data_IF_288535427305
#
_entry.id   IF_288535427305
#
_cell.length_a   1.000
_cell.length_b   1.000
_cell.length_c   1.000
_cell.angle_alpha   90.00
_cell.angle_beta   90.00
_cell.angle_gamma   90.00
#
_symmetry.space_group_name_H-M   'P 1'
#
loop_
_entity.id
_entity.type
_entity.pdbx_description
1 polymer ?
#
# COMPACT_ATOMS: atom_id res chain seq x y z
N UNK A 1 3.98 17.02 -17.44
CA UNK A 1 4.57 16.97 -16.49
C UNK A 1 4.96 17.76 -15.29
N UNK A 2 5.91 19.33 -16.28
CA UNK A 2 6.26 19.95 -15.23
C UNK A 2 5.30 20.83 -14.41
N UNK A 3 4.05 20.65 -14.48
CA UNK A 3 2.62 21.14 -14.05
C UNK A 3 2.16 20.54 -12.93
N UNK A 4 2.27 19.44 -12.47
CA UNK A 4 1.94 18.26 -11.60
C UNK A 4 2.18 19.28 -10.30
N UNK A 5 0.79 19.25 -9.69
CA UNK A 5 0.72 20.11 -8.10
C UNK A 5 0.39 19.05 -6.88
N UNK A 6 0.33 17.78 -7.25
CA UNK A 6 0.10 16.64 -6.73
C UNK A 6 1.03 15.72 -6.71
N UNK A 7 1.75 15.42 -5.56
CA UNK A 7 2.60 14.11 -5.44
C UNK A 7 2.07 12.82 -5.81
N UNK A 8 0.47 12.67 -5.72
CA UNK A 8 -0.15 11.81 -5.92
C UNK A 8 -0.51 11.40 -7.37
N UNK A 9 -0.47 12.63 -8.08
CA UNK A 9 -0.75 12.33 -9.82
C UNK A 9 0.09 11.65 -10.45
N UNK A 10 0.15 10.58 -10.17
CA UNK A 10 0.75 9.34 -11.18
C UNK A 10 0.19 8.54 -11.56
N UNK A 11 -0.92 8.41 -11.44
CA UNK A 11 -1.81 7.32 -12.18
C UNK A 11 -1.18 7.00 -14.00
N UNK A 12 -0.48 7.83 -14.68
CA UNK A 12 -0.35 8.41 -16.10
C UNK A 12 0.97 8.73 -15.91
N UNK A 13 1.71 8.54 -14.52
CA UNK A 13 3.49 9.12 -14.84
C UNK A 13 3.76 7.89 -15.69
N UNK A 14 5.24 8.40 -16.58
CA UNK A 14 6.16 7.47 -17.35
C UNK A 14 6.40 6.24 -16.13
N UNK A 15 6.46 5.91 -15.04
CA UNK A 15 6.40 4.63 -14.59
C UNK A 15 5.35 4.26 -15.05
N UNK A 16 4.51 4.50 -14.43
CA UNK A 16 2.91 3.75 -15.30
C UNK A 16 2.62 3.17 -16.27
N UNK A 17 3.12 4.01 -17.24
CA UNK A 17 3.54 3.64 -18.95
C UNK A 17 4.34 2.87 -19.37
N UNK A 18 5.63 3.02 -18.12
CA UNK A 18 6.57 1.56 -18.79
C UNK A 18 6.27 -0.01 -18.02
N UNK A 19 5.79 0.45 -16.82
CA UNK A 19 4.92 -0.97 -16.62
C UNK A 19 3.94 -1.47 -17.57
N UNK A 20 2.97 -0.40 -18.01
CA UNK A 20 1.88 -1.47 -18.83
C UNK A 20 2.31 -2.04 -20.00
N UNK A 21 3.30 -1.55 -20.72
CA UNK A 21 4.26 -1.74 -21.96
C UNK A 21 4.80 -2.84 -21.39
N UNK A 22 5.57 -2.87 -20.20
CA UNK A 22 6.36 -4.10 -19.50
C UNK A 22 5.46 -5.37 -19.19
N UNK A 23 4.19 -5.33 -18.31
CA UNK A 23 3.38 -6.25 -18.12
C UNK A 23 1.77 -6.06 -18.96
N UNK A 24 1.75 -5.94 -19.83
CA UNK A 24 0.78 -5.87 -21.01
C UNK A 24 -0.78 -5.07 -19.87
N UNK A 25 -0.48 -4.73 -18.49
CA UNK A 25 -2.08 -4.20 -18.23
C UNK A 25 -1.70 -2.62 -17.75
N UNK A 26 -2.33 -2.30 -17.66
CA UNK A 26 -1.79 -0.60 -16.49
C UNK A 26 -2.19 -1.00 -15.52
N UNK A 27 -1.25 -0.47 -14.22
CA UNK A 27 -0.84 -0.29 -13.19
C UNK A 27 -2.46 0.49 -12.03
N UNK A 28 -2.78 -0.15 -11.49
CA UNK A 28 -4.01 0.86 -11.06
C UNK A 28 -3.43 1.47 -9.73
N UNK A 29 -3.73 2.66 -9.55
CA UNK A 29 -3.78 3.73 -8.25
C UNK A 29 -1.99 3.23 -7.57
N UNK A 30 -1.83 2.38 -6.36
CA UNK A 30 -0.59 3.16 -5.23
C UNK A 30 -0.16 1.93 -6.39
N UNK A 31 -0.13 0.70 -6.95
CA UNK A 31 0.56 -0.47 -7.69
C UNK A 31 1.33 0.56 -8.74
N UNK A 32 1.25 1.41 -9.21
CA UNK A 32 2.21 2.18 -9.57
C UNK A 32 3.12 2.70 -8.75
N UNK A 33 3.58 2.75 -7.56
CA UNK A 33 4.54 3.19 -6.92
C UNK A 33 5.32 2.12 -5.93
N UNK A 34 4.42 0.90 -6.09
CA UNK A 34 5.28 -0.56 -6.34
C UNK A 34 5.76 -1.22 -6.68
N UNK A 35 6.52 -0.17 -7.73
CA UNK A 35 7.46 -0.70 -9.28
C UNK A 35 9.26 -1.36 -8.67
N UNK A 36 9.42 -1.75 -9.46
CA UNK A 36 11.07 -2.28 -8.76
C UNK A 36 11.82 -0.90 -9.11
N UNK A 37 13.47 -1.23 -8.45
CA UNK A 37 14.21 -0.19 -8.36
C UNK A 37 14.41 0.67 -9.59
N UNK A 38 14.46 -0.15 -10.78
CA UNK A 38 14.32 0.53 -11.92
C UNK A 38 13.89 2.31 -11.98
N UNK A 39 12.67 2.11 -10.81
CA UNK A 39 11.87 3.72 -10.91
C UNK A 39 12.59 4.46 -9.18
N UNK A 40 13.46 3.76 -8.40
CA UNK A 40 13.36 4.58 -7.14
C UNK A 40 14.84 4.33 -6.27
N UNK A 41 16.04 4.39 -7.94
CA UNK A 41 16.96 4.31 -7.45
C UNK A 41 17.49 5.52 -6.55
N UNK A 42 17.20 7.05 -6.73
CA UNK A 42 17.50 8.02 -5.97
C UNK A 42 16.50 9.25 -6.48
N UNK A 43 16.86 10.73 -5.96
CA UNK A 43 15.53 11.59 -6.19
C UNK A 43 15.56 11.79 -7.44
N UNK A 44 16.80 11.84 -7.99
CA UNK A 44 16.83 12.58 -9.53
C UNK A 44 15.57 10.88 -10.54
N UNK A 45 16.21 9.80 -10.43
CA UNK A 45 15.61 8.82 -10.96
C UNK A 45 14.29 8.94 -10.75
N UNK A 46 13.66 8.82 -9.56
CA UNK A 46 12.05 8.94 -9.50
C UNK A 46 11.55 10.27 -9.92
N UNK A 47 12.06 11.50 -10.08
CA UNK A 47 11.89 12.48 -10.99
C UNK A 47 11.09 12.46 -12.00
N UNK A 48 12.78 11.87 -12.67
CA UNK A 48 12.41 11.42 -14.03
C UNK A 48 11.19 10.63 -14.52
N UNK A 49 10.74 9.58 -13.34
CA UNK A 49 9.68 8.42 -13.67
C UNK A 49 8.38 9.04 -13.08
N UNK A 50 8.01 10.39 -11.91
CA UNK A 50 7.08 10.28 -10.79
C UNK A 50 6.71 11.81 -11.27
N UNK A 51 7.75 13.22 -11.96
CA UNK A 51 7.49 13.92 -12.13
C UNK A 51 8.30 14.74 -11.22
N UNK A 52 8.01 16.14 -10.72
CA UNK A 52 8.66 17.33 -10.14
C UNK A 52 9.20 16.55 -8.89
N UNK A 53 7.99 16.54 -8.10
CA UNK A 53 8.28 15.61 -6.71
C UNK A 53 9.03 14.61 -6.55
N UNK A 54 9.31 13.47 -7.49
CA UNK A 54 9.30 12.21 -7.25
C UNK A 54 8.41 11.17 -7.07
N UNK A 55 7.23 11.67 -7.19
CA UNK A 55 6.15 11.01 -6.46
C UNK A 55 6.01 11.29 -4.90
N UNK A 56 5.13 10.19 -4.65
CA UNK A 56 4.57 10.78 -3.54
C UNK A 56 6.00 9.68 -2.13
N UNK A 57 6.30 8.98 -3.01
CA UNK A 57 7.45 8.03 -1.90
C UNK A 57 8.86 8.52 -1.83
N UNK A 58 8.88 9.78 -2.50
CA UNK A 58 10.53 10.43 -2.30
C UNK A 58 10.23 11.49 -1.00
N UNK A 59 11.69 11.68 -0.47
CA UNK A 59 11.68 12.44 0.57
C UNK A 59 10.70 14.15 0.47
N UNK A 60 10.27 14.66 -0.85
CA UNK A 60 10.40 15.98 -0.91
C UNK A 60 8.28 15.39 -1.12
N UNK A 61 7.82 14.63 -1.75
CA UNK A 61 6.56 14.51 -1.95
C UNK A 61 5.90 13.43 -0.62
N UNK A 62 6.72 13.00 0.58
CA UNK A 62 6.38 12.16 1.35
C UNK A 62 6.32 13.19 2.70
N UNK A 63 7.33 14.77 2.52
CA UNK A 63 7.09 15.73 3.40
C UNK A 63 6.07 16.44 3.23
N UNK A 64 5.81 16.32 1.54
CA UNK A 64 4.45 17.41 1.64
C UNK A 64 3.22 17.09 2.29
N UNK A 65 2.95 15.54 2.16
CA UNK A 65 2.03 14.48 2.81
C UNK A 65 1.55 14.96 3.94
N UNK A 66 2.64 14.66 4.48
CA UNK A 66 2.92 14.73 6.22
C UNK A 66 2.61 16.15 6.49
N UNK A 67 3.27 17.46 5.77
CA UNK A 67 2.38 18.93 6.30
C UNK A 67 1.18 18.96 5.91
N UNK A 68 0.68 18.58 4.77
CA UNK A 68 -1.10 18.44 4.75
C UNK A 68 -1.63 17.88 5.64
N UNK A 69 -1.26 16.15 6.25
CA UNK A 69 -1.57 15.69 7.43
C UNK A 69 -1.20 16.42 8.62
N UNK A 70 -0.71 17.26 9.07
CA UNK A 70 -0.57 17.93 10.29
C UNK A 70 -1.68 19.29 10.06
N UNK A 71 -1.81 20.12 9.17
CA UNK A 71 -2.55 21.21 8.43
C UNK A 71 -3.71 20.84 9.21
N UNK A 72 -4.19 19.49 8.17
CA UNK A 72 -5.84 19.21 8.73
C UNK A 72 -5.81 18.98 9.76
N UNK A 73 -4.92 18.01 10.56
CA UNK A 73 -5.24 17.68 12.28
C UNK A 73 -5.68 19.09 12.94
N UNK A 74 -4.52 19.82 13.00
CA UNK A 74 -4.70 21.38 13.53
C UNK A 74 -6.31 22.07 13.01
N UNK A 75 -6.40 21.77 11.77
CA UNK A 75 -8.14 22.39 11.78
C UNK A 75 -8.82 21.93 12.22
N UNK A 76 -9.09 20.51 12.27
CA UNK A 76 -9.74 19.26 12.89
C UNK A 76 -10.18 20.13 14.36
N UNK A 77 -9.10 20.19 15.65
CA UNK A 77 -8.96 20.18 16.47
C UNK A 77 -9.79 22.34 16.68
N UNK A 78 -9.00 22.59 15.76
CA UNK A 78 -9.56 23.90 16.24
C UNK A 78 -11.59 24.10 15.82
N UNK A 79 -11.93 23.19 15.05
CA UNK A 79 -12.88 23.25 14.52
C UNK A 79 -13.65 22.29 15.78
N UNK A 80 -13.25 21.48 16.26
CA UNK A 80 -14.06 20.98 17.44
C UNK A 80 -13.80 22.12 18.28
N UNK A 81 -13.52 22.48 19.13
CA UNK A 81 -13.16 23.59 19.79
C UNK A 81 -14.21 25.26 19.62
N UNK A 82 -14.24 25.74 18.24
CA UNK A 82 -15.18 26.84 17.82
C UNK A 82 -16.54 26.51 17.76
N UNK A 83 -17.52 27.27 18.73
CA UNK A 83 -18.45 26.94 19.19
C UNK A 83 -19.56 27.80 18.19
N UNK A 84 -19.43 28.59 17.36
CA UNK A 84 -19.53 29.36 16.97
C UNK A 84 -20.12 29.24 15.47
N UNK A 85 -19.52 27.85 14.53
CA UNK A 85 -19.88 27.55 13.63
C UNK A 85 -20.45 26.37 13.56
N UNK A 86 -21.31 25.62 13.02
CA UNK A 86 -21.75 24.69 13.34
C UNK A 86 -20.60 23.40 12.43
N UNK A 87 -20.28 22.79 12.68
CA UNK A 87 -19.77 21.46 12.58
C UNK A 87 -20.11 21.15 10.77
N UNK A 88 -21.44 20.93 10.84
CA UNK A 88 -21.92 20.36 9.74
C UNK A 88 -21.77 21.41 8.53
N UNK A 89 -21.39 22.42 8.58
CA UNK A 89 -21.46 23.60 7.63
C UNK A 89 -19.37 23.68 7.48
N UNK A 90 -18.97 23.06 8.18
CA UNK A 90 -17.43 22.58 7.62
C UNK A 90 -17.06 21.11 7.43
N UNK A 91 -18.08 20.49 7.55
CA UNK A 91 -17.98 19.33 7.68
C UNK A 91 -19.26 18.52 6.98
N UNK A 92 -20.16 18.84 5.73
CA UNK A 92 -21.10 18.57 5.67
C UNK A 92 -21.39 16.92 5.44
N UNK A 93 -21.97 16.38 6.02
CA UNK A 93 -22.88 15.13 5.54
C UNK A 93 -22.99 14.76 4.40
N UNK A 94 -21.96 14.46 3.45
CA UNK A 94 -22.05 13.61 2.18
C UNK A 94 -21.28 12.54 2.58
N UNK A 95 -22.07 11.68 1.79
CA UNK A 95 -21.01 10.12 1.45
C UNK A 95 -19.55 10.78 1.21
N UNK A 96 -18.23 9.94 2.00
CA UNK A 96 -17.45 10.18 1.56
C UNK A 96 -17.06 9.52 0.28
N UNK A 97 -18.02 8.84 -0.49
CA UNK A 97 -17.04 7.78 -1.46
C UNK A 97 -16.65 6.34 -1.30
N UNK A 98 -15.89 6.27 0.27
CA UNK A 98 -15.09 5.34 1.18
C UNK A 98 -16.22 3.95 0.99
N UNK A 99 -16.36 2.90 0.53
CA UNK A 99 -16.67 1.62 0.84
C UNK A 99 -16.83 1.20 1.97
N UNK A 100 -16.61 1.35 3.07
CA UNK A 100 -16.67 0.61 4.24
C UNK A 100 -18.50 1.13 4.72
N UNK A 101 -18.71 2.10 4.86
CA UNK A 101 -20.71 2.00 5.11
C UNK A 101 -21.55 1.62 4.14
N UNK A 102 -20.99 1.67 2.81
CA UNK A 102 -21.93 0.88 1.71
C UNK A 102 -21.91 -0.26 2.08
N UNK A 103 -20.67 -0.85 2.33
CA UNK A 103 -20.64 -2.44 2.40
C UNK A 103 -21.15 -2.82 3.87
N UNK A 104 -21.45 -2.39 4.89
CA UNK A 104 -22.32 -2.73 6.14
C UNK A 104 -23.66 -2.58 5.28
N UNK A 105 -24.31 -1.58 4.79
CA UNK A 105 -25.81 -1.08 4.21
C UNK A 105 -25.69 -2.27 3.66
N UNK A 106 -25.14 -3.36 3.03
CA UNK A 106 -25.01 -4.18 1.78
C UNK A 106 -25.21 -5.64 2.36
N UNK A 107 -24.67 -5.72 3.71
CA UNK A 107 -24.55 -7.10 4.97
C UNK A 107 -25.94 -6.29 5.66
N UNK A 108 -26.12 -5.97 5.98
CA UNK A 108 -27.26 -5.46 6.90
C UNK A 108 -28.51 -5.60 6.24
N UNK A 109 -28.65 -4.60 5.44
CA UNK A 109 -30.16 -4.08 4.80
C UNK A 109 -30.21 -4.70 3.76
N UNK A 110 -29.55 -6.16 2.84
CA UNK A 110 -29.53 -6.71 1.78
C UNK A 110 -29.78 -6.19 0.51
N UNK A 111 -28.74 -4.82 0.44
CA UNK A 111 -28.69 -4.07 -0.31
C UNK A 111 -27.34 -4.16 -1.49
N UNK A 112 -27.68 -5.68 -2.59
CA UNK A 112 -25.97 -5.84 -3.04
C UNK A 112 -25.91 -4.82 -4.01
N UNK A 113 -23.98 -4.78 -3.69
CA UNK A 113 -23.40 -3.72 -4.66
C UNK A 113 -22.25 -4.51 -4.75
N UNK A 114 -21.38 -4.14 -5.93
CA UNK A 114 -19.96 -4.08 -6.05
C UNK A 114 -18.79 -3.38 -5.70
N UNK A 115 -17.69 -4.18 -4.78
CA UNK A 115 -17.12 -3.17 -4.04
C UNK A 115 -15.70 -3.94 -4.01
N UNK A 116 -14.34 -3.06 -4.26
CA UNK A 116 -12.69 -3.43 -4.19
C UNK A 116 -12.48 -4.29 -2.54
N UNK A 117 -12.27 -5.63 -2.46
CA UNK A 117 -12.22 -6.07 -1.54
C UNK A 117 -11.28 -6.97 -1.33
N UNK A 118 -10.32 -6.57 -0.15
CA UNK A 118 -9.43 -8.15 0.26
C UNK A 118 -9.61 -9.49 0.95
N UNK A 119 -9.83 -10.40 -0.07
CA UNK A 119 -10.20 -11.83 0.64
C UNK A 119 -9.67 -12.74 0.27
N UNK A 120 -9.56 -14.06 0.43
CA UNK A 120 -9.11 -15.44 0.26
C UNK A 120 -8.98 -15.47 -0.96
N UNK A 121 -8.07 -15.85 -1.89
CA UNK A 121 -8.03 -16.26 -3.36
C UNK A 121 -9.05 -17.36 -3.56
N UNK A 122 -9.34 -18.50 -2.83
CA UNK A 122 -10.16 -19.39 -3.23
C UNK A 122 -10.39 -19.66 -4.70
N UNK A 123 -9.40 -20.15 -5.34
CA UNK A 123 -9.60 -20.13 -6.92
C UNK A 123 -10.30 -19.09 -8.16
N UNK A 124 -10.67 -17.85 -7.07
CA UNK A 124 -10.99 -16.33 -8.16
C UNK A 124 -9.76 -16.14 -9.44
N UNK A 125 -7.90 -15.80 -8.42
CA UNK A 125 -7.55 -15.71 -9.70
C UNK A 125 -6.26 -17.02 -10.03
N UNK A 126 -6.48 -17.01 -11.12
CA UNK A 126 -5.62 -18.84 -11.43
C UNK A 126 -4.40 -18.25 -11.63
N UNK A 127 -3.04 -19.26 -10.64
CA UNK A 127 -2.17 -19.04 -10.28
C UNK A 127 -1.65 -18.51 -9.30
N UNK A 128 -2.95 -17.98 -8.33
CA UNK A 128 -2.11 -18.13 -6.91
C UNK A 128 -2.88 -19.14 -6.03
N UNK A 129 -2.08 -18.97 -4.84
CA UNK A 129 -3.15 -20.02 -3.83
C UNK A 129 -3.96 -19.42 -3.20
N UNK A 130 -5.08 -20.28 -2.59
CA UNK A 130 -6.17 -19.90 -1.66
C UNK A 130 -6.39 -19.96 -0.53
N UNK A 131 -5.24 -19.55 -0.21
CA UNK A 131 -5.23 -18.76 1.21
C UNK A 131 -4.43 -17.29 1.21
N UNK A 132 -3.87 -16.95 0.08
CA UNK A 132 -3.85 -15.91 -0.27
C UNK A 132 -4.91 -14.90 -0.34
N UNK A 133 -4.48 -14.02 0.89
CA UNK A 133 -5.52 -12.89 0.52
C UNK A 133 -5.07 -11.61 -0.91
N UNK A 134 -6.47 -11.34 -1.67
CA UNK A 134 -6.02 -11.11 -3.08
C UNK A 134 -7.37 -9.62 -2.77
N UNK A 135 -6.82 -8.50 -3.40
CA UNK A 135 -7.51 -7.16 -3.82
C UNK A 135 -8.69 -7.85 -5.14
N UNK A 136 -9.77 -7.62 -4.93
CA UNK A 136 -10.68 -8.20 -6.24
C UNK A 136 -12.02 -7.15 -6.45
N UNK A 137 -12.81 -7.42 -7.40
CA UNK A 137 -14.15 -7.08 -7.31
C UNK A 137 -15.05 -8.32 -7.27
N UNK A 138 -15.78 -7.73 -5.81
CA UNK A 138 -16.82 -8.51 -5.37
C UNK A 138 -18.22 -8.21 -5.33
N UNK A 139 -18.82 -9.02 -5.53
CA UNK A 139 -20.38 -8.58 -5.02
C UNK A 139 -20.61 -8.83 -3.51
N UNK A 140 -21.21 -8.03 -2.48
CA UNK A 140 -21.27 -8.39 -1.24
C UNK A 140 -23.07 -7.77 -1.10
N UNK A 141 -24.28 -8.95 -0.16
CA UNK A 141 -25.55 -9.00 -0.03
C UNK A 141 -25.49 -9.19 1.26
N UNK A 142 -27.08 -9.26 1.95
CA UNK A 142 -27.36 -10.11 2.83
C UNK A 142 -26.54 -11.38 3.16
N UNK A 143 -26.30 -12.31 2.09
CA UNK A 143 -25.59 -13.35 2.13
C UNK A 143 -24.24 -13.66 2.16
N UNK A 144 -23.52 -12.53 2.62
CA UNK A 144 -22.03 -12.15 2.70
C UNK A 144 -21.55 -12.03 1.11
N UNK A 145 -20.38 -12.39 0.80
CA UNK A 145 -19.00 -11.96 -0.02
C UNK A 145 -19.28 -13.20 -1.53
N UNK A 146 -19.47 -12.57 -2.60
CA UNK A 146 -19.46 -13.40 -3.41
C UNK A 146 -18.66 -12.71 -4.28
N UNK A 147 -17.40 -13.63 -4.50
CA UNK A 147 -16.33 -13.97 -5.05
C UNK A 147 -16.55 -14.05 -6.53
N UNK A 148 -16.33 -13.11 -7.67
CA UNK A 148 -15.96 -13.19 -9.01
C UNK A 148 -14.69 -14.04 -9.47
N UNK A 149 -14.81 -14.95 -10.39
CA UNK A 149 -13.70 -15.86 -11.06
C UNK A 149 -13.10 -14.75 -12.31
N UNK A 150 -11.66 -14.86 -12.35
CA UNK A 150 -11.10 -13.91 -13.36
C UNK A 150 -10.57 -14.95 -14.43
N UNK A 151 -10.25 -14.40 -15.48
CA UNK A 151 -9.13 -15.31 -16.34
C UNK A 151 -7.66 -14.89 -15.99
N UNK A 152 -6.91 -16.26 -16.61
CA UNK A 152 -5.56 -15.94 -15.99
C UNK A 152 -5.14 -14.61 -16.48
N UNK A 153 -4.39 -13.74 -15.47
CA UNK A 153 -3.21 -12.75 -15.64
C UNK A 153 -2.32 -13.02 -16.58
N UNK A 154 -1.47 -12.18 -17.02
CA UNK A 154 -0.56 -12.10 -18.13
C UNK A 154 0.49 -12.80 -17.18
N UNK A 155 1.12 -13.75 -17.77
CA UNK A 155 2.07 -14.18 -16.98
C UNK A 155 3.32 -13.48 -16.53
N UNK A 156 3.87 -12.54 -17.02
CA UNK A 156 5.16 -11.52 -16.52
C UNK A 156 4.21 -11.22 -15.29
N UNK A 157 2.57 -10.50 -15.49
CA UNK A 157 2.26 -10.00 -13.95
C UNK A 157 2.37 -11.12 -12.73
N UNK A 158 2.37 -12.05 -12.87
CA UNK A 158 2.05 -13.33 -12.02
C UNK A 158 3.20 -13.24 -11.93
N UNK A 159 4.34 -13.68 -12.56
CA UNK A 159 6.07 -14.29 -12.42
C UNK A 159 6.39 -13.03 -11.91
N UNK A 160 6.31 -12.34 -12.27
CA UNK A 160 7.24 -10.82 -12.00
C UNK A 160 7.13 -9.91 -10.86
N UNK A 161 5.73 -9.95 -10.92
CA UNK A 161 5.19 -8.77 -9.84
C UNK A 161 4.60 -9.66 -8.55
N UNK A 162 3.56 -10.36 -8.73
CA UNK A 162 2.82 -11.26 -7.78
C UNK A 162 3.33 -11.93 -6.84
N UNK A 163 3.99 -12.82 -7.38
CA UNK A 163 5.11 -13.73 -6.58
C UNK A 163 5.91 -13.12 -5.80
N UNK A 164 6.95 -12.10 -6.11
CA UNK A 164 7.34 -11.18 -5.09
C UNK A 164 7.16 -11.03 -4.31
N UNK A 165 5.66 -10.43 -4.72
CA UNK A 165 5.39 -9.61 -3.48
C UNK A 165 4.31 -10.50 -2.34
N UNK A 166 4.07 -11.95 -2.96
CA UNK A 166 3.75 -12.51 -1.92
C UNK A 166 4.89 -13.14 -1.30
N UNK A 167 5.44 -13.19 -1.62
CA UNK A 167 7.07 -13.73 -0.84
C UNK A 167 7.80 -13.11 0.13
N UNK A 168 7.10 -11.74 -0.34
CA UNK A 168 7.64 -10.69 0.81
C UNK A 168 6.60 -10.33 1.81
N UNK A 169 4.74 -10.59 1.58
CA UNK A 169 3.68 -11.47 2.57
C UNK A 169 3.91 -12.42 3.46
N UNK A 170 4.70 -13.73 3.04
CA UNK A 170 4.86 -14.58 4.05
C UNK A 170 6.35 -14.52 4.80
N UNK A 171 7.08 -13.87 4.28
CA UNK A 171 8.77 -13.72 5.39
C UNK A 171 8.36 -12.71 5.88
N UNK A 172 7.09 -11.69 5.85
CA UNK A 172 6.81 -10.54 6.90
C UNK A 172 5.58 -10.99 8.00
N UNK A 173 4.91 -12.14 7.79
CA UNK A 173 4.07 -12.84 8.18
C UNK A 173 5.00 -14.18 9.31
N UNK A 174 5.77 -14.90 8.99
CA UNK A 174 6.43 -15.58 9.45
C UNK A 174 7.79 -14.91 10.48
N UNK A 175 8.21 -13.97 10.08
CA UNK A 175 8.92 -13.09 10.93
C UNK A 175 7.79 -12.80 12.04
N UNK A 176 6.99 -12.22 12.02
CA UNK A 176 5.77 -11.80 12.88
C UNK A 176 5.55 -12.72 13.82
N UNK A 177 4.97 -13.72 13.27
CA UNK A 177 4.91 -15.01 13.51
C UNK A 177 5.68 -16.37 15.00
N UNK A 178 6.80 -15.91 14.18
CA UNK A 178 7.67 -16.66 15.07
C UNK A 178 9.01 -15.84 15.64
N UNK A 179 9.13 -14.77 15.54
CA UNK A 179 10.06 -14.06 15.85
C UNK A 179 11.44 -14.67 15.63
N UNK A 180 12.58 -14.64 16.60
CA UNK A 180 14.03 -14.48 15.85
C UNK A 180 14.48 -13.70 14.90
N UNK A 181 15.42 -13.50 15.23
CA UNK A 181 16.67 -12.64 14.17
C UNK A 181 16.79 -12.95 13.10
N UNK A 182 17.17 -14.07 12.48
CA UNK A 182 17.19 -14.95 11.56
C UNK A 182 15.98 -14.11 10.38
N UNK A 183 15.03 -14.32 10.52
CA UNK A 183 14.22 -13.63 9.63
C UNK A 183 14.29 -12.17 9.04
N UNK A 184 14.64 -11.43 10.05
CA UNK A 184 14.96 -9.95 9.85
C UNK A 184 16.42 -10.15 8.75
N UNK A 185 17.31 -10.89 9.16
CA UNK A 185 18.64 -10.94 8.40
C UNK A 185 18.26 -11.73 7.52
N UNK A 186 17.79 -12.67 7.36
CA UNK A 186 17.78 -13.58 5.82
C UNK A 186 16.61 -12.02 4.51
N UNK A 187 15.56 -11.73 5.15
CA UNK A 187 15.25 -10.57 4.18
C UNK A 187 16.02 -9.26 3.75
N UNK A 188 17.21 -8.75 4.93
CA UNK A 188 18.10 -8.10 4.97
C UNK A 188 19.05 -8.59 3.75
N UNK A 189 19.55 -9.47 3.87
CA UNK A 189 20.90 -10.05 3.05
C UNK A 189 20.32 -10.16 1.24
N UNK A 190 19.04 -10.42 0.99
CA UNK A 190 18.91 -10.35 -0.44
C UNK A 190 18.64 -8.87 -0.85
N UNK A 191 18.35 -7.99 0.09
CA UNK A 191 18.38 -6.32 -0.48
C UNK A 191 19.13 -5.96 -0.85
N UNK A 192 18.99 -5.17 -2.45
CA UNK A 192 19.78 -4.68 -3.24
C UNK A 192 20.51 -3.09 -2.60
N UNK A 193 20.44 -2.77 -1.48
CA UNK A 193 21.23 -1.78 -0.77
C UNK A 193 22.14 -2.31 -0.17
N UNK A 194 21.92 -3.73 0.55
CA UNK A 194 22.65 -4.19 1.54
C UNK A 194 24.19 -4.34 0.52
N UNK A 195 25.23 -3.91 1.10
CA UNK A 195 26.80 -3.75 0.83
C UNK A 195 27.39 -4.89 1.98
N UNK A 196 27.33 -5.16 2.68
CA UNK A 196 27.56 -6.11 4.11
C UNK A 196 27.19 -6.56 4.88
N UNK A 197 27.20 -7.70 5.83
CA UNK A 197 26.58 -8.40 6.99
C UNK A 197 26.53 -7.42 8.09
N UNK A 198 27.85 -6.41 8.08
CA UNK A 198 27.83 -5.73 9.58
C UNK A 198 26.72 -4.40 9.44
N UNK A 199 26.44 -3.93 8.03
CA UNK A 199 25.50 -3.22 7.68
C UNK A 199 24.67 -3.57 8.07
N UNK A 200 23.86 -5.07 8.10
CA UNK A 200 22.49 -5.97 8.31
C UNK A 200 22.30 -5.82 9.80
N UNK A 201 23.18 -6.24 10.37
CA UNK A 201 23.11 -6.32 11.90
C UNK A 201 23.18 -5.18 12.87
N UNK A 202 23.77 -4.08 12.01
CA UNK A 202 23.72 -2.73 12.58
C UNK A 202 22.49 -1.68 12.26
N UNK A 203 21.67 -1.62 11.35
CA UNK A 203 20.45 -1.80 11.02
C UNK A 203 19.43 -2.16 11.93
N UNK A 204 19.53 -3.88 11.88
CA UNK A 204 18.64 -4.90 12.87
C UNK A 204 18.84 -4.14 14.53
N UNK A 205 19.97 -4.18 15.11
CA UNK A 205 20.42 -3.50 16.29
C UNK A 205 19.96 -2.04 16.27
N UNK A 206 20.06 -1.62 15.69
CA UNK A 206 19.53 -0.06 15.77
C UNK A 206 18.12 -0.11 15.48
N UNK A 207 17.24 -0.43 15.05
CA UNK A 207 15.68 -1.03 15.03
C UNK A 207 15.11 -1.27 16.06
N UNK A 208 15.49 -2.15 16.45
CA UNK A 208 14.81 -3.09 18.23
C UNK A 208 15.49 -2.12 18.86
N UNK A 209 16.47 -1.29 19.36
CA UNK A 209 16.91 -0.88 20.33
C UNK A 209 16.21 0.78 20.82
N UNK A 210 15.11 0.56 19.90
CA UNK A 210 14.65 1.87 19.94
C UNK A 210 13.53 1.79 21.34
N UNK A 211 13.61 2.87 21.79
CA UNK A 211 12.79 3.00 23.23
C UNK A 211 11.58 2.61 22.91
N UNK A 212 10.57 2.74 21.92
CA UNK A 212 9.59 2.47 21.78
C UNK A 212 9.42 0.83 21.25
N UNK A 213 10.51 0.18 21.24
CA UNK A 213 10.00 -1.08 20.44
C UNK A 213 11.08 -1.98 21.43
N UNK A 214 11.12 -1.81 23.07
CA UNK A 214 10.97 -2.89 23.56
C UNK A 214 10.09 -4.37 23.81
N UNK A 215 8.79 -4.29 23.27
CA UNK A 215 8.59 -5.90 23.08
C UNK A 215 8.77 -6.23 22.07
N UNK A 216 8.80 -5.51 20.41
CA UNK A 216 9.87 -6.17 19.39
C UNK A 216 10.98 -7.08 19.53
N UNK A 217 11.69 -5.96 20.65
CA UNK A 217 13.23 -6.47 20.92
C UNK A 217 13.14 -8.08 21.72
N UNK A 218 11.96 -8.36 22.45
CA UNK A 218 12.00 -9.46 22.91
C UNK A 218 11.37 -10.84 22.08
N UNK A 219 10.44 -10.18 21.08
CA UNK A 219 10.11 -10.80 20.40
C UNK A 219 11.24 -11.51 19.00
N UNK A 220 11.93 -10.40 18.66
CA UNK A 220 13.20 -10.90 17.76
C UNK A 220 14.51 -11.29 18.40
N UNK A 221 14.17 -11.55 19.71
CA UNK A 221 15.70 -12.11 20.36
C UNK A 221 16.41 -13.07 19.77
#
# INVERSE_FOLDING_TARGET
>A
WETTSDPFDISLSPAAIDMYRTYGLLPIGDTVRAGTWKYHWDLETKKRWYGPFGGPDSEIGWAIYIADLRRKMMELERAVHDYSVPLTLRYPPKPSGEQVVPIINSIINDKRASYQVNVLNFGSIPGVKDDIAVEMPAEIDGRGVHRRSFPQLPSKILKYAIMPRIMRAEWSISAFMEGGRDHLFEWLIVDRRTNSISQVDQVIDAIVRMPENGEMAKHFK
#
